data_IF_261540529776
#
_entry.id   IF_261540529776
#
_cell.length_a   1.000
_cell.length_b   1.000
_cell.length_c   1.000
_cell.angle_alpha   90.00
_cell.angle_beta   90.00
_cell.angle_gamma   90.00
#
_symmetry.space_group_name_H-M   'P 1'
#
loop_
_entity.id
_entity.type
_entity.pdbx_description
1 polymer ?
#
# COMPACT_ATOMS: atom_id res chain seq x y z
N UNK A 1 12.62 8.56 37.08
CA UNK A 1 12.00 7.56 35.33
C UNK A 1 10.17 8.48 35.43
N UNK A 2 10.16 9.37 34.17
CA UNK A 2 8.60 9.57 33.69
C UNK A 2 8.00 8.51 33.52
N UNK A 3 6.96 7.83 34.50
CA UNK A 3 5.95 7.14 34.37
C UNK A 3 5.17 8.30 33.00
N UNK A 4 4.56 7.91 31.84
CA UNK A 4 3.92 8.27 31.03
C UNK A 4 2.24 7.36 31.14
N UNK A 5 1.67 8.88 31.79
CA UNK A 5 -0.02 8.23 31.63
C UNK A 5 -0.21 7.44 30.47
N UNK A 6 0.19 6.95 29.07
CA UNK A 6 0.28 6.66 28.01
C UNK A 6 0.68 4.89 28.03
N UNK A 7 1.50 4.64 29.22
CA UNK A 7 2.08 3.23 29.63
C UNK A 7 0.73 2.56 29.76
N UNK A 8 -0.20 3.20 30.88
CA UNK A 8 -1.49 2.49 31.08
C UNK A 8 -2.59 2.68 29.73
N UNK A 9 -2.48 2.93 28.92
CA UNK A 9 -3.53 3.04 27.80
C UNK A 9 -3.58 1.92 27.23
N UNK A 10 -4.78 0.97 26.89
CA UNK A 10 -4.31 -0.42 26.25
C UNK A 10 -3.89 -0.48 24.84
N UNK A 11 -3.31 -1.66 24.72
CA UNK A 11 -2.65 -1.91 23.50
C UNK A 11 -3.56 -1.78 22.37
N UNK A 12 -2.74 -0.77 21.03
CA UNK A 12 -3.58 -0.63 20.03
C UNK A 12 -2.78 -1.78 18.88
N UNK A 13 -3.71 -2.45 18.20
CA UNK A 13 -3.23 -2.88 17.16
C UNK A 13 -4.21 -2.76 15.50
N UNK A 14 -2.83 -2.61 14.95
CA UNK A 14 -3.46 -1.66 13.35
C UNK A 14 -3.39 -2.79 12.63
N UNK A 15 -4.54 -3.29 12.16
CA UNK A 15 -4.65 -4.26 10.92
C UNK A 15 -4.52 -3.74 9.47
N UNK A 16 -3.39 -5.02 8.87
CA UNK A 16 -2.93 -4.75 7.75
C UNK A 16 -3.53 -5.69 6.84
N UNK A 17 -4.04 -5.48 5.37
CA UNK A 17 -4.32 -6.74 4.63
C UNK A 17 -3.74 -6.19 2.84
N UNK A 18 -3.21 -7.07 2.39
CA UNK A 18 -2.38 -7.04 1.17
C UNK A 18 -0.90 -6.87 1.32
N UNK A 19 0.00 -6.57 0.27
CA UNK A 19 1.20 -6.59 -0.26
C UNK A 19 1.91 -4.96 0.33
N UNK A 20 3.14 -5.07 0.30
CA UNK A 20 3.84 -4.01 0.55
C UNK A 20 3.47 -2.92 0.95
N UNK A 21 2.72 -2.14 -0.10
CA UNK A 21 2.29 -0.90 -0.76
C UNK A 21 1.10 -0.61 1.12
N UNK A 22 0.31 -2.03 1.26
CA UNK A 22 -0.06 -1.43 2.24
C UNK A 22 0.23 -1.45 3.93
N UNK A 23 1.12 -2.39 4.01
CA UNK A 23 1.91 -2.60 4.94
C UNK A 23 2.84 -1.54 4.93
N UNK A 24 3.62 -0.42 3.90
CA UNK A 24 3.90 0.72 4.18
C UNK A 24 2.69 2.00 4.81
N UNK A 25 1.49 1.77 4.43
CA UNK A 25 0.57 2.52 5.34
C UNK A 25 0.33 2.61 6.77
N UNK A 26 0.33 1.17 6.62
CA UNK A 26 0.33 0.96 8.22
C UNK A 26 1.42 0.85 9.02
N UNK A 27 2.42 0.71 8.60
CA UNK A 27 3.85 1.66 9.34
C UNK A 27 4.04 3.13 9.69
N UNK A 28 3.27 3.52 8.62
CA UNK A 28 3.34 5.07 8.21
C UNK A 28 2.21 5.75 9.93
N UNK A 29 0.97 4.82 9.82
CA UNK A 29 0.40 5.33 11.00
C UNK A 29 0.50 5.01 12.48
N UNK A 30 1.33 3.50 12.55
CA UNK A 30 1.89 3.45 13.67
C UNK A 30 2.76 4.84 13.90
N UNK A 31 3.52 4.70 13.36
CA UNK A 31 4.63 5.93 13.36
C UNK A 31 3.97 6.95 13.96
N UNK A 32 3.37 7.62 13.20
CA UNK A 32 2.41 8.64 13.52
C UNK A 32 1.45 8.18 15.16
N UNK A 33 1.13 7.25 15.35
CA UNK A 33 0.69 7.05 16.56
C UNK A 33 1.48 7.18 18.09
N UNK A 34 2.70 6.61 16.92
CA UNK A 34 3.82 6.63 18.45
C UNK A 34 4.35 7.66 18.60
N UNK A 35 4.26 9.03 17.83
CA UNK A 35 4.36 10.46 18.32
C UNK A 35 3.51 10.96 18.73
N UNK A 36 1.88 10.67 18.90
CA UNK A 36 0.87 11.01 19.22
C UNK A 36 0.69 10.50 20.30
N UNK A 37 1.22 9.36 20.91
CA UNK A 37 0.85 8.36 22.10
C UNK A 37 2.52 8.09 22.69
N UNK A 38 3.25 8.75 23.20
CA UNK A 38 4.61 8.29 23.49
C UNK A 38 4.54 7.10 24.68
N UNK A 39 4.86 6.22 24.66
CA UNK A 39 4.95 4.60 25.47
C UNK A 39 4.00 3.86 25.01
N UNK A 40 2.31 4.30 24.35
CA UNK A 40 1.86 3.20 23.73
C UNK A 40 2.01 2.02 23.65
N UNK A 41 1.67 0.77 23.50
CA UNK A 41 2.08 -0.15 23.18
C UNK A 41 1.28 -0.11 21.74
N UNK A 42 1.82 -0.11 20.42
CA UNK A 42 0.86 -0.31 18.72
C UNK A 42 1.91 -1.70 18.40
N UNK A 43 1.23 -2.21 17.83
CA UNK A 43 1.41 -3.81 17.36
C UNK A 43 0.86 -3.28 15.51
N UNK A 44 1.39 -3.96 14.34
CA UNK A 44 0.54 -4.50 13.34
C UNK A 44 -0.02 -6.00 13.31
N UNK A 45 -0.88 -6.26 13.38
CA UNK A 45 -1.24 -7.26 12.66
C UNK A 45 -1.47 -7.58 11.37
N UNK A 46 -0.32 -8.24 10.57
CA UNK A 46 -0.54 -8.68 9.11
C UNK A 46 -1.74 -9.93 9.42
N UNK A 47 -2.24 -9.41 7.94
CA UNK A 47 -3.36 -10.61 7.36
C UNK A 47 -2.29 -11.11 6.10
N UNK A 48 -2.02 -12.31 6.08
CA UNK A 48 -1.96 -13.19 5.02
C UNK A 48 -3.20 -13.60 3.79
N UNK A 49 -4.10 -13.03 3.99
CA UNK A 49 -5.56 -13.74 3.73
C UNK A 49 -5.79 -12.28 1.82
N UNK A 50 -6.52 -12.73 1.22
CA UNK A 50 -6.66 -11.51 0.14
C UNK A 50 -7.26 -12.67 -1.04
N UNK A 51 -7.34 -11.92 -2.00
CA UNK A 51 -7.39 -12.27 -3.29
C UNK A 51 -6.16 -13.58 -3.88
N UNK A 52 -5.08 -12.79 -3.26
CA UNK A 52 -3.63 -14.01 -3.21
C UNK A 52 -3.04 -13.76 -2.07
N UNK A 53 -2.83 -14.77 -1.82
CA UNK A 53 -1.69 -15.03 -0.66
C UNK A 53 -0.71 -14.00 -0.88
N UNK A 54 -0.49 -13.13 0.48
CA UNK A 54 0.66 -11.88 0.68
C UNK A 54 1.39 -12.59 1.89
N UNK A 55 2.94 -12.29 1.70
CA UNK A 55 3.55 -12.19 3.17
C UNK A 55 4.18 -11.11 3.44
N UNK A 56 4.26 -10.91 4.62
CA UNK A 56 5.40 -9.57 5.43
C UNK A 56 6.40 -9.52 4.55
N UNK A 57 6.44 -8.23 3.75
CA UNK A 57 7.11 -8.10 2.72
C UNK A 57 8.33 -6.93 3.46
N UNK A 58 7.33 -5.39 4.19
CA UNK A 58 7.94 -4.71 5.01
C UNK A 58 8.88 -5.45 6.62
N UNK A 59 10.32 -5.22 6.36
CA UNK A 59 10.92 -5.29 7.80
C UNK A 59 10.29 -3.82 8.71
N UNK A 60 9.35 -4.71 9.33
CA UNK A 60 8.69 -3.77 10.74
C UNK A 60 9.89 -3.58 11.72
N UNK A 61 10.72 -4.55 11.89
CA UNK A 61 11.64 -4.74 13.36
C UNK A 61 12.41 -3.46 12.91
N UNK A 62 13.06 -2.91 11.72
CA UNK A 62 13.90 -1.98 11.38
C UNK A 62 13.13 -0.53 11.70
N UNK A 63 11.52 -0.55 11.68
CA UNK A 63 10.97 0.69 12.08
C UNK A 63 10.61 0.25 13.64
N UNK A 64 11.13 -0.48 14.71
CA UNK A 64 10.73 -0.70 15.94
C UNK A 64 9.19 -1.06 16.26
N UNK A 65 8.46 -1.54 15.17
CA UNK A 65 7.48 -1.99 15.06
C UNK A 65 7.37 -3.45 15.34
N UNK A 66 6.55 -3.71 16.51
CA UNK A 66 6.62 -5.53 16.87
C UNK A 66 4.72 -5.47 15.38
N UNK A 67 5.15 -6.66 14.88
CA UNK A 67 3.95 -7.51 14.17
C UNK A 67 3.50 -8.79 14.89
N UNK A 68 2.49 -8.97 14.20
CA UNK A 68 1.69 -10.28 14.93
C UNK A 68 0.74 -10.98 13.25
N UNK A 69 1.99 -11.70 12.63
CA UNK A 69 1.46 -12.53 11.42
C UNK A 69 -0.40 -13.35 11.51
N UNK A 70 -0.89 -13.59 11.13
CA UNK A 70 -2.49 -14.46 10.62
C UNK A 70 -2.55 -14.69 9.59
N UNK A 71 -2.17 -15.91 9.66
CA UNK A 71 -3.44 -16.88 8.36
C UNK A 71 -4.59 -17.14 8.56
N UNK A 72 -5.38 -16.03 7.70
CA UNK A 72 -6.82 -16.22 7.81
C UNK A 72 -6.91 -17.43 6.69
N UNK A 73 -6.55 -17.67 5.81
CA UNK A 73 -6.55 -19.29 5.08
C UNK A 73 -6.80 -20.59 5.64
N UNK A 74 -6.07 -20.47 6.75
CA UNK A 74 -6.64 -21.30 7.62
C UNK A 74 -7.80 -21.71 8.68
N UNK A 75 -8.37 -20.87 8.92
CA UNK A 75 -9.91 -20.92 9.13
C UNK A 75 -11.17 -21.72 8.32
N UNK A 76 -11.32 -22.65 8.44
CA UNK A 76 -12.36 -22.99 8.05
C UNK A 76 -13.73 -22.30 7.88
N UNK A 77 -13.94 -21.70 6.64
CA UNK A 77 -15.48 -21.11 6.49
C UNK A 77 -16.95 -21.23 7.42
N UNK A 78 -16.34 -21.08 8.87
CA UNK A 78 -17.87 -21.22 9.12
C UNK A 78 -19.05 -21.18 8.56
N UNK A 79 -19.08 -22.66 7.87
CA UNK A 79 -20.60 -22.90 7.38
C UNK A 79 -21.66 -22.49 8.09
N UNK A 80 -22.56 -21.67 7.29
CA UNK A 80 -23.58 -21.20 8.21
C UNK A 80 -24.88 -21.91 7.91
N UNK A 81 -24.66 -22.62 9.78
CA UNK A 81 -26.04 -23.55 9.95
C UNK A 81 -26.83 -22.65 10.55
N UNK A 82 -28.30 -22.98 9.98
CA UNK A 82 -29.28 -22.02 11.22
C UNK A 82 -29.20 -21.51 12.54
N UNK A 83 -28.44 -22.43 13.56
CA UNK A 83 -27.81 -21.68 14.75
C UNK A 83 -27.04 -20.70 14.62
N UNK A 84 -26.46 -20.17 14.13
CA UNK A 84 -25.27 -19.34 13.68
C UNK A 84 -26.25 -18.04 13.28
N UNK A 85 -27.85 -18.15 12.52
CA UNK A 85 -28.15 -16.80 12.67
C UNK A 85 -29.11 -15.70 14.00
N UNK A 86 -28.73 -16.81 15.14
CA UNK A 86 -29.49 -16.17 16.46
C UNK A 86 -28.27 -15.63 17.05
N UNK A 87 -27.23 -16.02 17.13
CA UNK A 87 -25.64 -15.74 17.32
C UNK A 87 -24.91 -14.42 16.87
N UNK A 88 -25.47 -15.01 15.63
CA UNK A 88 -25.66 -13.35 14.57
C UNK A 88 -25.74 -12.03 15.07
N UNK A 89 -26.75 -11.83 15.48
CA UNK A 89 -27.76 -10.81 16.19
C UNK A 89 -27.03 -10.08 17.04
N UNK A 90 -26.58 -11.04 18.05
CA UNK A 90 -25.97 -10.67 18.93
C UNK A 90 -24.34 -9.95 18.74
N UNK A 91 -23.66 -10.92 18.02
CA UNK A 91 -22.56 -10.59 17.43
C UNK A 91 -22.78 -8.63 16.59
N UNK A 92 -23.70 -8.80 16.25
CA UNK A 92 -23.73 -7.56 15.64
C UNK A 92 -24.17 -6.35 16.04
N UNK A 93 -25.10 -6.79 17.21
CA UNK A 93 -25.12 -5.46 18.03
C UNK A 93 -23.41 -5.56 19.04
N UNK A 94 -22.70 -6.38 19.57
CA UNK A 94 -21.52 -6.18 20.30
C UNK A 94 -20.71 -5.44 19.27
N UNK A 95 -20.96 -5.98 17.82
CA UNK A 95 -20.03 -5.27 16.52
C UNK A 95 -20.23 -3.75 16.98
N UNK A 96 -21.54 -3.23 16.64
CA UNK A 96 -21.73 -2.02 16.66
C UNK A 96 -21.76 -1.08 18.04
N UNK A 97 -21.96 -1.95 18.94
CA UNK A 97 -21.24 -0.66 20.25
C UNK A 97 -20.02 -1.17 20.20
N UNK A 98 -19.11 -1.83 19.91
CA UNK A 98 -17.35 -1.58 19.56
C UNK A 98 -16.89 -0.54 18.97
N UNK A 99 -17.73 -0.23 17.31
CA UNK A 99 -17.52 0.85 16.56
C UNK A 99 -17.75 2.20 17.34
N UNK A 100 -19.22 2.09 17.42
CA UNK A 100 -19.92 3.44 18.01
C UNK A 100 -19.12 3.96 19.27
N UNK A 101 -18.41 3.22 20.47
CA UNK A 101 -17.80 3.38 21.27
C UNK A 101 -16.39 3.88 21.10
N UNK A 102 -16.08 3.86 19.66
CA UNK A 102 -14.51 3.78 19.26
C UNK A 102 -13.67 2.68 19.67
N UNK A 103 -14.14 2.04 20.48
CA UNK A 103 -13.23 0.76 20.48
C UNK A 103 -12.35 -0.01 19.13
N UNK A 104 -13.63 0.02 18.74
CA UNK A 104 -12.91 -0.53 17.32
C UNK A 104 -12.77 0.73 16.11
N UNK A 105 -12.13 0.73 15.23
CA UNK A 105 -12.52 1.81 14.37
C UNK A 105 -11.91 1.34 13.30
N UNK A 106 -12.72 0.84 11.94
CA UNK A 106 -12.89 1.00 10.77
C UNK A 106 -13.14 1.89 9.73
N UNK A 107 -11.87 1.57 8.48
CA UNK A 107 -12.74 2.97 7.84
C UNK A 107 -12.57 1.80 6.21
N UNK A 108 -13.65 1.74 5.77
CA UNK A 108 -13.61 0.78 4.27
C UNK A 108 -12.85 1.69 3.19
N UNK A 109 -12.41 3.21 3.19
CA UNK A 109 -11.88 3.61 2.31
C UNK A 109 -11.02 4.89 2.77
N UNK A 110 -11.12 5.39 4.09
CA UNK A 110 -11.00 6.76 4.33
C UNK A 110 -10.48 6.50 6.23
N UNK A 111 -8.96 6.90 6.82
CA UNK A 111 -8.45 6.94 7.78
C UNK A 111 -8.61 8.32 8.20
N UNK A 112 -9.42 8.68 9.31
CA UNK A 112 -9.67 9.58 9.53
C UNK A 112 -8.24 9.45 10.95
N UNK A 113 -7.34 10.34 11.29
CA UNK A 113 -7.49 10.68 12.65
C UNK A 113 -7.91 10.73 14.18
N UNK A 114 -8.67 11.65 13.62
CA UNK A 114 -9.25 12.09 14.50
C UNK A 114 -10.53 11.29 15.30
N UNK A 115 -10.73 10.24 15.03
CA UNK A 115 -12.06 8.74 14.78
C UNK A 115 -10.96 8.49 15.98
N UNK A 116 -9.08 8.03 16.15
CA UNK A 116 -8.33 7.50 17.21
C UNK A 116 -8.77 8.11 18.48
N UNK A 117 -9.11 7.49 19.86
CA UNK A 117 -9.42 7.88 21.41
C UNK A 117 -8.20 6.90 21.53
N UNK A 118 -8.00 7.52 23.02
CA UNK A 118 -7.13 6.73 23.86
C UNK A 118 -7.75 5.54 24.17
N UNK A 119 -8.93 5.19 24.62
CA UNK A 119 -9.02 3.78 24.56
C UNK A 119 -9.67 3.16 23.22
N UNK A 120 -8.87 3.59 22.13
CA UNK A 120 -9.37 2.67 20.71
C UNK A 120 -7.95 1.32 20.94
N UNK A 121 -8.85 0.73 20.72
CA UNK A 121 -7.53 -0.94 20.80
C UNK A 121 -7.61 -1.61 19.55
N UNK A 122 -8.32 -1.28 18.40
CA UNK A 122 -7.92 -2.26 16.98
C UNK A 122 -8.27 -0.66 16.11
N UNK A 123 -7.79 -0.70 14.94
CA UNK A 123 -7.58 0.08 14.01
C UNK A 123 -8.07 -0.94 12.84
N UNK A 124 -9.01 -1.08 11.49
CA UNK A 124 -9.37 -2.20 10.65
C UNK A 124 -9.59 -0.62 9.24
N UNK A 125 -8.48 -0.91 8.17
CA UNK A 125 -9.21 -0.30 7.30
C UNK A 125 -7.87 -0.45 6.23
N UNK A 126 -8.13 0.79 4.80
CA UNK A 126 -7.32 0.64 4.04
C UNK A 126 -6.01 1.72 3.95
N UNK A 127 -6.30 2.37 5.37
CA UNK A 127 -5.02 3.62 5.76
C UNK A 127 -4.98 4.43 4.54
N UNK A 128 -5.28 4.36 3.28
CA UNK A 128 -4.86 5.26 1.69
C UNK A 128 -4.87 6.49 2.53
N UNK A 129 -5.72 7.64 3.29
CA UNK A 129 -5.92 9.07 3.64
C UNK A 129 -5.55 9.35 4.69
N UNK A 130 -3.84 9.01 4.62
CA UNK A 130 -3.44 9.68 5.87
C UNK A 130 -2.71 10.80 5.79
N UNK A 131 -2.75 11.70 6.54
CA UNK A 131 -1.61 12.77 6.89
C UNK A 131 -0.58 12.57 6.56
N UNK A 132 0.41 13.08 5.47
CA UNK A 132 1.64 13.10 4.83
C UNK A 132 2.54 13.39 6.14
N UNK A 133 3.35 13.05 7.00
CA UNK A 133 4.75 13.74 7.66
C UNK A 133 6.11 13.36 7.30
N UNK A 134 6.62 14.26 6.78
CA UNK A 134 7.79 14.41 6.18
C UNK A 134 9.36 13.33 6.26
N UNK A 135 9.03 13.63 7.97
CA UNK A 135 9.97 13.12 8.61
C UNK A 135 9.50 11.38 8.95
N UNK A 136 8.35 11.47 9.16
CA UNK A 136 8.06 9.85 9.04
C UNK A 136 7.99 9.21 7.98
N UNK A 137 8.03 9.54 6.56
CA UNK A 137 7.91 9.00 5.30
C UNK A 137 9.52 8.84 5.18
N UNK A 138 10.89 9.51 5.16
CA UNK A 138 11.97 9.69 5.35
C UNK A 138 12.61 8.57 5.91
N UNK A 139 11.99 8.55 7.63
CA UNK A 139 12.39 7.12 8.36
C UNK A 139 11.98 6.13 8.05
N UNK A 140 10.80 5.59 7.45
CA UNK A 140 10.62 4.82 6.65
C UNK A 140 11.35 3.74 5.17
N UNK A 141 11.88 5.02 4.47
CA UNK A 141 12.50 5.19 3.19
C UNK A 141 13.57 4.45 3.53
N UNK A 142 14.84 5.48 4.66
CA UNK A 142 15.43 4.72 5.19
C UNK A 142 15.46 3.63 5.71
N UNK A 143 14.37 3.01 6.60
CA UNK A 143 14.50 1.57 6.84
C UNK A 143 14.30 0.34 5.60
N UNK A 144 13.49 1.20 4.95
CA UNK A 144 13.52 -0.12 3.79
C UNK A 144 14.57 -0.25 3.10
N UNK A 145 15.72 0.79 2.86
CA UNK A 145 16.42 0.54 1.79
C UNK A 145 18.13 0.73 2.85
N UNK A 146 18.21 0.42 3.66
CA UNK A 146 19.18 0.23 4.60
C UNK A 146 20.76 -1.32 4.64
N UNK A 147 19.61 -1.85 4.33
CA UNK A 147 20.36 -3.50 3.24
C UNK A 147 20.85 -2.93 1.77
N UNK A 148 19.95 -2.53 0.85
CA UNK A 148 19.88 -2.29 -0.34
C UNK A 148 21.73 -1.71 -0.82
N UNK A 149 22.53 -1.64 -0.28
CA UNK A 149 23.63 -1.57 -0.67
C UNK A 149 24.64 -2.22 -1.85
N UNK A 150 23.90 -3.91 -1.84
CA UNK A 150 24.00 -4.92 -2.49
C UNK A 150 23.16 -4.89 -3.89
N UNK A 151 21.85 -3.69 -4.36
CA UNK A 151 21.07 -3.64 -5.23
C UNK A 151 21.61 -2.34 -5.84
N UNK A 152 22.45 -3.49 -7.37
CA UNK A 152 22.57 -2.67 -8.30
C UNK A 152 21.42 -1.66 -8.63
N UNK A 153 21.79 -0.50 -9.12
CA UNK A 153 20.36 0.56 -9.15
C UNK A 153 20.55 0.25 -10.47
N UNK A 154 19.07 -0.47 -11.19
CA UNK A 154 18.55 -0.34 -12.23
C UNK A 154 17.77 0.55 -12.59
N UNK A 155 19.15 1.55 -13.32
CA UNK A 155 19.03 2.87 -13.64
C UNK A 155 17.84 2.85 -15.07
N UNK A 156 16.88 3.11 -14.87
CA UNK A 156 16.29 3.36 -16.39
C UNK A 156 15.20 4.86 -16.57
N UNK A 157 15.53 5.31 -17.38
CA UNK A 157 14.71 6.91 -17.88
C UNK A 157 12.97 6.73 -17.18
N UNK A 158 12.51 5.86 -18.05
CA UNK A 158 11.14 5.83 -17.48
C UNK A 158 10.72 4.08 -17.01
N UNK A 159 10.17 4.23 -15.20
CA UNK A 159 9.92 2.74 -14.66
C UNK A 159 8.28 2.82 -15.03
N UNK A 160 7.44 1.92 -15.21
CA UNK A 160 6.28 1.89 -15.24
C UNK A 160 5.55 0.87 -14.56
N UNK A 161 5.00 1.21 -13.42
CA UNK A 161 4.53 -0.44 -12.71
C UNK A 161 3.20 -0.36 -12.85
N UNK A 162 2.72 -1.65 -13.78
CA UNK A 162 1.65 -1.68 -14.52
C UNK A 162 1.22 -3.21 -13.73
N UNK A 163 0.20 -2.51 -12.67
CA UNK A 163 -0.59 -3.51 -11.75
C UNK A 163 -1.58 -4.39 -12.43
N UNK A 164 -1.73 -6.01 -13.26
CA UNK A 164 -2.75 -6.56 -13.58
C UNK A 164 -3.00 -7.36 -12.86
N UNK A 165 -2.01 -8.42 -12.57
CA UNK A 165 -2.15 -9.49 -11.96
C UNK A 165 -3.78 -9.97 -11.41
N UNK A 166 -4.53 -9.65 -10.02
CA UNK A 166 -5.23 -9.67 -8.97
C UNK A 166 -6.12 -8.96 -10.17
N UNK A 167 -5.92 -7.37 -10.37
CA UNK A 167 -6.92 -7.01 -11.27
C UNK A 167 -7.85 -7.64 -12.32
N UNK A 168 -7.06 -8.02 -13.35
CA UNK A 168 -7.67 -9.58 -14.56
C UNK A 168 -8.87 -10.23 -13.99
N UNK A 169 -8.78 -10.44 -12.15
CA UNK A 169 -9.66 -11.47 -12.39
C UNK A 169 -10.78 -11.21 -11.15
N UNK A 170 -10.72 -9.58 -10.93
CA UNK A 170 -11.77 -9.08 -10.14
C UNK A 170 -13.13 -8.25 -10.98
N UNK A 171 -13.97 -8.53 -11.46
CA UNK A 171 -15.12 -8.04 -12.29
C UNK A 171 -15.33 -6.56 -11.69
N UNK A 172 -14.91 -5.74 -10.66
CA UNK A 172 -15.40 -4.73 -9.92
C UNK A 172 -14.13 -3.84 -10.51
N UNK A 173 -12.94 -3.95 -10.32
CA UNK A 173 -11.99 -3.11 -10.55
C UNK A 173 -11.29 -3.46 -11.86
N UNK A 174 -11.16 -2.49 -12.55
CA UNK A 174 -10.48 -2.84 -13.91
C UNK A 174 -9.13 -1.98 -13.99
N UNK A 175 -7.96 -2.84 -15.03
CA UNK A 175 -6.62 -2.07 -14.83
C UNK A 175 -6.99 -0.92 -15.93
N UNK A 176 -6.02 -0.13 -16.05
CA UNK A 176 -6.17 1.11 -16.39
C UNK A 176 -5.40 0.78 -17.86
N UNK A 177 -6.46 1.49 -18.91
CA UNK A 177 -6.20 1.21 -20.30
C UNK A 177 -4.97 1.05 -21.08
N UNK A 178 -4.42 0.59 -21.91
CA UNK A 178 -2.66 -0.21 -22.04
C UNK A 178 -2.66 1.50 -23.27
N UNK A 179 -3.81 2.11 -23.73
CA UNK A 179 -3.46 3.19 -25.17
C UNK A 179 -3.51 4.33 -23.90
N UNK A 180 -3.56 4.67 -22.97
CA UNK A 180 -3.45 5.87 -21.88
C UNK A 180 -2.01 5.69 -21.82
N UNK A 181 -1.54 4.82 -21.02
CA UNK A 181 0.12 4.86 -20.96
C UNK A 181 0.89 4.93 -22.07
N UNK A 182 0.73 4.52 -23.15
CA UNK A 182 1.36 4.51 -24.31
C UNK A 182 1.49 5.95 -25.10
N UNK A 183 0.31 6.85 -24.85
CA UNK A 183 -0.04 8.47 -25.52
C UNK A 183 1.39 8.75 -24.56
N UNK A 184 0.92 8.65 -23.33
CA UNK A 184 1.62 9.17 -21.76
C UNK A 184 3.50 8.82 -22.19
N UNK A 185 3.93 7.52 -22.46
CA UNK A 185 5.64 7.01 -22.93
C UNK A 185 5.52 8.00 -24.30
N UNK A 186 4.60 8.12 -25.51
CA UNK A 186 5.04 9.35 -26.26
C UNK A 186 5.64 10.18 -26.41
N UNK A 187 4.78 11.13 -25.79
CA UNK A 187 4.60 12.60 -24.94
C UNK A 187 6.49 12.63 -24.51
N UNK A 188 6.89 11.56 -24.13
CA UNK A 188 8.60 11.77 -23.64
C UNK A 188 9.25 11.15 -24.39
N UNK A 189 8.86 11.22 -25.82
CA UNK A 189 10.20 10.31 -27.06
C UNK A 189 10.84 9.36 -26.33
N UNK A 190 10.73 8.35 -25.32
CA UNK A 190 11.53 7.90 -24.60
C UNK A 190 11.70 6.24 -25.70
N UNK A 191 13.01 6.00 -26.71
CA UNK A 191 13.23 4.66 -27.22
C UNK A 191 12.94 3.56 -25.90
N UNK A 192 11.90 2.53 -26.35
CA UNK A 192 11.52 1.42 -25.86
C UNK A 192 12.49 0.99 -24.81
N UNK A 193 14.07 0.51 -25.40
CA UNK A 193 15.12 0.10 -24.49
C UNK A 193 15.77 0.92 -23.18
N UNK A 194 15.04 2.10 -22.89
CA UNK A 194 15.17 2.87 -21.67
C UNK A 194 13.64 2.93 -20.97
N UNK A 195 12.46 2.11 -21.30
CA UNK A 195 11.62 2.08 -20.62
C UNK A 195 11.89 0.82 -19.77
N UNK A 196 11.48 0.25 -18.25
CA UNK A 196 11.15 -1.10 -17.75
C UNK A 196 9.75 -1.07 -17.23
N UNK A 197 9.20 -2.37 -17.55
CA UNK A 197 7.67 -1.95 -17.01
C UNK A 197 7.56 -3.50 -16.47
N UNK A 198 7.23 -3.11 -14.66
CA UNK A 198 7.13 -3.96 -13.66
C UNK A 198 6.03 -4.03 -13.57
N UNK A 199 5.27 -6.00 -13.69
CA UNK A 199 4.26 -6.07 -13.59
C UNK A 199 4.08 -7.19 -12.66
N UNK A 200 3.05 -7.23 -12.09
CA UNK A 200 2.77 -8.77 -10.77
C UNK A 200 2.09 -9.46 -11.72
N UNK A 201 1.87 -9.52 -13.09
CA UNK A 201 1.25 -10.79 -13.94
C UNK A 201 2.20 -11.56 -14.94
N UNK A 202 1.85 -12.82 -15.65
CA UNK A 202 3.06 -13.55 -16.38
C UNK A 202 2.76 -12.41 -17.60
N UNK A 203 4.09 -13.22 -18.12
CA UNK A 203 3.79 -12.70 -19.40
C UNK A 203 3.52 -12.50 -20.39
N UNK A 204 2.72 -13.91 -20.40
CA UNK A 204 1.49 -14.12 -21.28
C UNK A 204 0.15 -13.22 -21.62
N UNK A 205 -0.23 -13.06 -20.31
CA UNK A 205 -1.51 -11.91 -19.69
C UNK A 205 -0.66 -11.01 -20.36
N UNK A 206 0.08 -10.20 -19.64
CA UNK A 206 0.38 -9.09 -20.37
C UNK A 206 0.78 -8.86 -21.77
N UNK A 207 0.85 -9.87 -22.18
CA UNK A 207 0.94 -9.22 -23.86
C UNK A 207 -0.33 -9.73 -24.54
N UNK A 208 -1.00 -10.20 -24.03
CA UNK A 208 -2.88 -10.25 -24.32
C UNK A 208 -3.12 -9.38 -24.06
N UNK A 209 -3.21 -8.60 -23.26
CA UNK A 209 -4.01 -7.39 -22.83
C UNK A 209 -3.25 -6.41 -22.90
N UNK A 210 -1.72 -5.87 -23.47
CA UNK A 210 -1.36 -4.81 -24.43
C UNK A 210 -1.58 -4.90 -26.40
N UNK A 211 -1.72 -6.25 -26.25
CA UNK A 211 -1.43 -6.31 -27.38
C UNK A 211 -2.20 -5.43 -28.65
N UNK A 212 -3.13 -4.63 -28.23
CA UNK A 212 -3.43 -3.13 -29.33
C UNK A 212 -2.28 -2.18 -29.04
N UNK A 213 -1.44 -2.41 -28.20
CA UNK A 213 -0.67 -0.97 -28.40
C UNK A 213 0.80 -1.50 -28.91
N UNK A 214 1.49 -0.31 -29.32
CA UNK A 214 2.72 -0.20 -30.26
C UNK A 214 4.22 -0.91 -29.56
N UNK A 215 3.91 0.30 -28.57
CA UNK A 215 5.36 0.50 -27.58
C UNK A 215 5.05 -0.78 -26.47
N UNK A 216 4.02 -1.19 -26.05
CA UNK A 216 3.80 -1.64 -24.81
C UNK A 216 3.65 -2.86 -25.05
N UNK A 217 3.59 -3.43 -26.00
CA UNK A 217 3.39 -4.37 -26.79
C UNK A 217 4.95 -5.34 -27.20
N UNK A 218 5.60 -4.09 -27.19
CA UNK A 218 6.85 -4.83 -27.93
C UNK A 218 7.85 -4.77 -26.35
N UNK A 219 7.42 -4.41 -25.25
CA UNK A 219 8.22 -4.90 -23.98
C UNK A 219 7.83 -5.94 -23.47
N UNK A 220 9.02 -6.31 -22.78
CA UNK A 220 8.65 -7.49 -21.69
C UNK A 220 8.84 -7.30 -20.63
N UNK A 221 7.42 -7.53 -19.61
CA UNK A 221 7.52 -7.13 -18.18
C UNK A 221 8.41 -7.65 -17.51
N UNK A 222 9.15 -7.05 -16.28
CA UNK A 222 9.36 -7.62 -15.40
C UNK A 222 8.95 -7.57 -14.02
N UNK A 223 9.16 -9.00 -13.12
CA UNK A 223 8.59 -9.72 -12.64
C UNK A 223 9.59 -9.61 -11.34
N UNK A 224 9.83 -8.90 -10.51
CA UNK A 224 10.49 -8.27 -9.56
C UNK A 224 9.73 -8.12 -7.88
N UNK A 225 10.57 -8.41 -7.06
CA UNK A 225 9.85 -8.58 -6.25
C UNK A 225 9.36 -6.70 -5.69
N UNK A 226 8.72 -6.30 -5.10
CA UNK A 226 8.02 -4.96 -4.65
C UNK A 226 8.93 -4.57 -4.28
N UNK A 227 10.28 -4.68 -3.24
CA UNK A 227 10.83 -3.60 -2.53
C UNK A 227 11.90 -3.27 -4.06
N UNK A 228 12.31 -4.07 -4.75
CA UNK A 228 13.03 -3.86 -5.87
C UNK A 228 12.15 -3.15 -7.07
N UNK A 229 11.22 -2.91 -7.17
CA UNK A 229 9.91 -2.58 -8.11
C UNK A 229 10.22 -0.80 -7.41
N UNK A 230 9.66 -0.68 -6.20
CA UNK A 230 9.56 0.35 -4.94
C UNK A 230 11.01 1.57 -5.71
N UNK A 231 12.22 0.81 -5.46
CA UNK A 231 13.04 1.06 -5.73
C UNK A 231 13.83 1.88 -6.75
N UNK A 232 13.52 0.89 -8.04
CA UNK A 232 13.83 1.69 -9.52
C UNK A 232 12.85 2.35 -9.70
N UNK A 233 11.40 2.65 -9.18
CA UNK A 233 10.14 3.39 -9.67
C UNK A 233 11.42 5.02 -9.12
N UNK A 234 11.58 5.39 -7.61
CA UNK A 234 12.16 6.20 -7.18
C UNK A 234 13.39 6.59 -7.68
N UNK A 235 14.32 5.62 -8.66
CA UNK A 235 15.53 6.07 -9.23
C UNK A 235 15.49 6.35 -10.49
N UNK A 236 14.94 6.26 -10.82
CA UNK A 236 13.84 6.61 -12.44
C UNK A 236 13.70 8.42 -12.67
N UNK A 237 14.17 8.65 -13.65
CA UNK A 237 13.81 9.99 -14.44
C UNK A 237 12.14 9.79 -14.57
N UNK A 238 11.39 9.14 -14.53
CA UNK A 238 9.98 9.37 -14.79
C UNK A 238 8.78 8.01 -14.52
N UNK A 239 8.30 8.12 -13.68
CA UNK A 239 7.53 6.77 -13.28
C UNK A 239 6.23 7.58 -13.58
N UNK A 240 5.75 6.25 -14.11
CA UNK A 240 3.92 6.31 -14.65
C UNK A 240 3.41 4.92 -13.73
N UNK A 241 3.02 5.41 -12.39
CA UNK A 241 2.05 4.43 -11.44
C UNK A 241 0.69 3.83 -11.97
N UNK A 242 0.37 2.49 -12.00
CA UNK A 242 -1.49 2.30 -12.02
C UNK A 242 -1.92 2.70 -10.83
N UNK A 243 -3.07 1.81 -10.76
CA UNK A 243 -3.97 1.75 -9.31
C UNK A 243 -3.69 0.78 -8.44
N UNK A 244 -2.40 1.45 -7.72
CA UNK A 244 -2.03 0.40 -6.99
C UNK A 244 -1.09 1.23 -6.17
N UNK A 245 -1.41 0.83 -4.73
CA UNK A 245 -1.19 1.36 -3.47
C UNK A 245 0.93 1.77 -3.55
N UNK A 246 1.28 0.93 -3.98
CA UNK A 246 2.56 0.86 -4.57
C UNK A 246 2.88 1.90 -5.19
N UNK A 247 2.31 2.15 -6.16
CA UNK A 247 2.45 3.23 -7.41
C UNK A 247 2.02 4.50 -6.46
N UNK A 248 1.25 4.72 -5.32
CA UNK A 248 0.89 5.45 -4.36
C UNK A 248 2.42 6.07 -3.48
N UNK A 249 3.05 4.86 -2.86
CA UNK A 249 3.96 4.84 -2.08
C UNK A 249 5.55 5.76 -2.93
N UNK A 250 5.71 4.66 -4.26
CA UNK A 250 6.47 5.35 -5.09
C UNK A 250 6.69 7.00 -5.32
N UNK A 251 4.97 7.55 -5.56
CA UNK A 251 5.19 8.83 -5.81
C UNK A 251 5.28 9.33 -4.33
N UNK A 252 4.82 9.20 -3.45
CA UNK A 252 5.30 9.72 -2.32
C UNK A 252 6.58 9.97 -1.93
N UNK A 253 7.57 9.07 -1.96
CA UNK A 253 8.71 8.91 -2.21
C UNK A 253 9.86 10.00 -3.12
N UNK A 254 9.15 9.78 -4.09
CA UNK A 254 9.45 10.54 -5.28
C UNK A 254 9.08 12.10 -4.83
N UNK A 255 7.92 12.48 -4.46
CA UNK A 255 7.74 13.48 -4.04
C UNK A 255 8.29 14.59 -2.85
N UNK A 256 9.34 13.59 -2.24
CA UNK A 256 10.40 14.46 -1.18
C UNK A 256 11.83 14.71 -2.13
N UNK A 257 12.47 13.69 -3.42
CA UNK A 257 13.18 14.21 -4.34
C UNK A 257 12.77 14.83 -4.64
N UNK A 258 13.15 16.07 -5.34
CA UNK A 258 12.12 17.28 -6.02
C UNK A 258 13.44 17.35 -7.32
N UNK A 259 12.74 17.16 -8.23
CA UNK A 259 12.70 17.10 -9.58
C UNK A 259 12.52 16.19 -10.40
N UNK A 260 12.01 15.17 -10.11
CA UNK A 260 11.42 13.65 -10.80
C UNK A 260 9.86 13.78 -11.16
N UNK A 261 9.62 13.57 -12.61
CA UNK A 261 8.38 13.51 -13.26
C UNK A 261 7.67 12.00 -12.71
N UNK A 262 6.44 12.47 -12.19
CA UNK A 262 5.57 11.22 -11.77
C UNK A 262 4.14 11.84 -12.12
N UNK A 263 3.43 10.37 -12.80
CA UNK A 263 2.05 10.06 -13.21
C UNK A 263 1.46 8.89 -12.74
N UNK A 264 0.29 9.36 -12.24
CA UNK A 264 -0.58 8.50 -11.69
C UNK A 264 -2.29 8.61 -12.35
N UNK A 265 -2.96 8.05 -12.60
CA UNK A 265 -4.14 7.67 -12.70
C UNK A 265 -5.24 8.41 -11.75
N UNK A 266 -5.95 9.42 -12.34
CA UNK A 266 -6.89 10.05 -11.94
C UNK A 266 -8.17 9.18 -10.71
N UNK A 267 -7.76 7.88 -10.95
CA UNK A 267 -8.50 6.93 -9.79
C UNK A 267 -7.81 6.85 -8.56
N UNK A 268 -6.73 7.68 -8.56
CA UNK A 268 -5.87 7.72 -7.64
C UNK A 268 -5.73 9.14 -6.79
N UNK A 269 -6.61 10.30 -7.57
CA UNK A 269 -6.75 11.51 -7.33
C UNK A 269 -7.05 12.12 -5.77
N UNK A 270 -8.07 11.25 -4.58
CA UNK A 270 -8.46 10.89 -3.61
C UNK A 270 -7.19 10.78 -2.89
N UNK A 271 -5.98 10.57 -3.31
CA UNK A 271 -4.49 10.70 -2.38
C UNK A 271 -4.15 11.76 -2.26
N UNK A 272 -4.51 12.38 -3.17
CA UNK A 272 -3.59 14.03 -3.11
C UNK A 272 -3.63 14.71 -2.50
N UNK A 273 -2.88 15.13 -1.52
CA UNK A 273 -2.65 15.85 -0.67
C UNK A 273 -1.33 17.36 -1.17
N UNK A 274 -1.08 18.83 -0.09
CA UNK A 274 0.04 19.20 -0.20
C UNK A 274 1.06 19.13 -0.58
N UNK A 275 2.15 19.48 -1.12
CA UNK A 275 3.40 18.70 -1.78
C UNK A 275 3.72 17.83 -2.29
N UNK A 276 2.16 16.64 -2.80
CA UNK A 276 2.05 15.99 -3.76
C UNK A 276 2.56 16.47 -5.15
N UNK A 277 4.20 16.03 -5.71
CA UNK A 277 4.39 16.32 -7.19
C UNK A 277 3.77 15.30 -8.25
N UNK A 278 2.68 15.28 -8.46
CA UNK A 278 2.17 14.05 -9.59
C UNK A 278 1.48 14.72 -10.59
N UNK A 279 1.37 14.60 -11.68
CA UNK A 279 0.65 15.04 -12.96
C UNK A 279 -0.53 13.30 -12.67
N UNK A 280 -1.85 14.08 -13.23
CA UNK A 280 -2.57 13.09 -13.11
C UNK A 280 -2.94 12.53 -14.36
N UNK A 281 -3.24 11.41 -14.95
CA UNK A 281 -3.93 10.60 -16.55
C UNK A 281 -5.25 10.15 -16.38
#
# INVERSE_FOLDING_TARGET
MKFSLNTLLPNLRIHSWGGLGSQLFAAHIVLRLKQQYPGRRVRVIVHTSGVTKRYTELNFTRLGIKIIEIDDFLKPKLQTTLQVRRRFKYIKLLKAFLYNSKIVVASNSEFEYQSIKPWTMSIRGHYTQIERVNSIVQEIEEALFADSTNLSPMKCKVALHYRLGDLLMLSEKKPIDPMKIEELIIKFKSSPEKIKVFSDSDSNRYQDFVSKTKILSSLTPLNLDPLSVLRCAIDSDIFIGTNAKLSLWAAIFRSIKRGNITFLPTELRWAEQSGFNVEWY
#
